data_IF_164741433099
#
_entry.id   IF_164741433099
#
_cell.length_a   1.000
_cell.length_b   1.000
_cell.length_c   1.000
_cell.angle_alpha   90.00
_cell.angle_beta   90.00
_cell.angle_gamma   90.00
#
_symmetry.space_group_name_H-M   'P 1'
#
loop_
_entity.id
_entity.type
_entity.pdbx_description
1 polymer ?
#
# COMPACT_ATOMS: atom_id res chain seq x y z
N UNK A 1 -0.75 20.86 37.61
CA UNK A 1 -0.77 20.57 36.33
C UNK A 1 0.26 20.18 35.58
N UNK A 2 0.54 18.84 35.73
CA UNK A 2 2.16 17.84 35.44
C UNK A 2 2.42 18.33 34.04
N UNK A 3 3.32 19.08 33.85
CA UNK A 3 4.74 19.39 32.75
C UNK A 3 5.32 18.22 32.48
N UNK A 4 4.92 16.90 32.56
CA UNK A 4 5.59 15.77 32.21
C UNK A 4 5.88 15.35 30.53
N UNK A 5 6.92 16.46 29.92
CA UNK A 5 7.23 15.76 28.77
C UNK A 5 7.73 14.06 27.92
N UNK A 6 7.71 12.99 29.54
CA UNK A 6 8.25 11.08 29.67
C UNK A 6 6.62 10.71 29.65
N UNK A 7 6.76 9.53 28.87
CA UNK A 7 5.70 8.83 28.97
C UNK A 7 5.64 8.31 30.56
N UNK A 8 4.27 8.17 31.21
CA UNK A 8 4.30 7.80 32.31
C UNK A 8 4.60 6.27 32.62
N UNK A 9 5.23 6.29 33.77
CA UNK A 9 5.88 4.85 34.00
C UNK A 9 4.48 3.60 34.61
N UNK A 10 4.87 2.44 34.34
CA UNK A 10 3.97 1.21 34.36
C UNK A 10 4.10 0.23 35.15
N UNK A 11 3.40 -0.36 36.15
CA UNK A 11 3.69 -1.03 37.32
C UNK A 11 4.32 -2.80 36.01
N UNK A 12 5.34 -3.35 37.03
CA UNK A 12 6.25 -4.20 35.85
C UNK A 12 6.98 -3.58 34.67
N UNK A 13 7.40 -2.55 34.52
CA UNK A 13 7.94 -2.15 33.58
C UNK A 13 7.35 -1.86 32.51
N UNK A 14 8.56 -1.50 31.25
CA UNK A 14 8.58 -2.07 29.58
C UNK A 14 9.44 -2.71 29.54
N UNK A 15 9.18 -4.02 29.47
CA UNK A 15 10.78 -5.16 29.07
C UNK A 15 11.01 -5.26 27.36
N UNK A 16 10.03 -4.74 26.61
CA UNK A 16 10.60 -4.46 24.65
C UNK A 16 11.03 -2.88 24.85
N UNK A 17 12.18 -3.23 24.39
CA UNK A 17 13.01 -2.19 23.36
C UNK A 17 13.19 -2.19 21.49
N UNK A 18 12.43 -1.23 21.21
CA UNK A 18 12.61 -1.69 20.16
C UNK A 18 13.64 -0.20 19.24
N UNK A 19 14.86 -0.79 18.53
CA UNK A 19 15.84 0.75 17.96
C UNK A 19 15.34 0.80 16.54
N UNK A 20 15.70 2.48 16.40
CA UNK A 20 15.33 3.49 15.64
C UNK A 20 16.38 4.26 14.95
N UNK A 21 16.76 4.23 13.90
CA UNK A 21 17.76 4.76 13.19
C UNK A 21 17.59 5.73 12.00
N UNK A 22 18.01 6.89 12.23
CA UNK A 22 17.76 8.06 11.58
C UNK A 22 19.12 8.63 11.04
N UNK A 23 18.86 9.25 9.89
CA UNK A 23 19.68 10.12 9.01
C UNK A 23 19.90 11.25 10.06
N UNK A 24 20.61 12.20 9.99
CA UNK A 24 21.16 13.72 10.20
C UNK A 24 19.79 14.56 10.06
N UNK A 25 19.36 14.55 9.16
CA UNK A 25 17.43 15.02 8.44
C UNK A 25 16.78 14.54 9.16
N UNK A 26 16.60 13.58 9.41
CA UNK A 26 15.09 12.94 10.32
C UNK A 26 15.48 12.88 11.33
N UNK A 27 16.29 12.96 12.40
CA UNK A 27 16.80 12.69 13.41
C UNK A 27 16.58 14.57 13.94
N UNK A 28 16.68 15.70 13.09
CA UNK A 28 16.27 16.93 13.49
C UNK A 28 14.83 17.33 13.26
N UNK A 29 14.37 16.74 12.16
CA UNK A 29 13.02 16.67 11.98
C UNK A 29 12.14 16.31 13.18
N UNK A 30 12.45 15.00 13.85
CA UNK A 30 12.32 14.57 14.82
C UNK A 30 12.03 15.10 16.30
N UNK A 31 13.27 16.10 16.03
CA UNK A 31 13.18 16.84 17.41
C UNK A 31 12.40 17.84 17.40
N UNK A 32 12.26 18.88 16.26
CA UNK A 32 11.47 19.67 16.32
C UNK A 32 9.69 19.18 16.36
N UNK A 33 9.27 18.12 15.18
CA UNK A 33 8.35 17.36 15.58
C UNK A 33 7.73 17.27 17.47
N UNK A 34 8.62 16.82 18.13
CA UNK A 34 8.52 16.60 19.31
C UNK A 34 8.71 17.92 20.62
N UNK A 35 9.07 18.82 20.29
CA UNK A 35 8.89 19.41 20.73
C UNK A 35 7.66 20.67 20.76
N UNK A 36 7.24 20.22 18.74
CA UNK A 36 5.77 21.40 18.72
C UNK A 36 4.66 20.48 19.67
N UNK A 37 5.00 19.16 19.55
CA UNK A 37 3.85 18.20 20.60
C UNK A 37 4.05 18.33 22.17
N UNK A 38 5.30 19.19 22.60
CA UNK A 38 5.76 19.03 23.98
C UNK A 38 5.75 17.45 24.39
N UNK A 39 6.82 16.71 23.82
CA UNK A 39 6.88 15.20 24.08
C UNK A 39 8.50 14.89 24.14
N UNK A 40 9.08 13.68 24.47
CA UNK A 40 10.43 13.73 24.21
C UNK A 40 9.85 12.65 22.67
N UNK A 41 11.11 12.64 21.84
CA UNK A 41 11.10 12.12 20.22
C UNK A 41 10.10 10.58 21.13
N UNK A 42 10.84 9.72 22.01
CA UNK A 42 10.23 8.15 21.96
C UNK A 42 8.80 8.41 22.02
N UNK A 43 8.35 9.28 22.64
CA UNK A 43 6.78 9.13 23.27
C UNK A 43 6.29 9.99 22.24
N UNK A 44 6.47 11.00 21.41
CA UNK A 44 5.75 11.36 20.32
C UNK A 44 5.49 9.65 19.20
N UNK A 45 6.68 9.25 18.95
CA UNK A 45 6.62 7.78 18.02
C UNK A 45 5.78 7.08 18.45
N UNK A 46 5.78 6.98 19.55
CA UNK A 46 4.96 5.52 20.29
C UNK A 46 3.29 5.81 20.32
N UNK A 47 3.23 7.51 20.58
CA UNK A 47 2.01 7.99 20.52
C UNK A 47 1.49 7.79 19.24
N UNK A 48 2.12 8.26 18.47
CA UNK A 48 2.04 8.59 17.03
C UNK A 48 1.21 6.98 16.21
N UNK A 49 2.15 5.95 16.73
CA UNK A 49 2.06 4.33 16.68
C UNK A 49 1.20 3.67 17.50
N UNK A 50 0.47 4.51 18.13
CA UNK A 50 -0.47 3.71 19.09
C UNK A 50 -2.02 4.77 18.98
N UNK A 51 -1.93 5.57 18.17
CA UNK A 51 -2.80 6.95 17.38
C UNK A 51 -4.20 5.91 17.05
N UNK A 52 -5.16 6.08 17.32
CA UNK A 52 -6.26 5.23 17.24
C UNK A 52 -6.59 5.62 15.69
N UNK A 53 -6.40 4.40 14.74
CA UNK A 53 -6.62 4.08 13.01
C UNK A 53 -5.38 4.39 12.24
N UNK A 54 -4.01 4.64 13.29
CA UNK A 54 -3.01 4.96 12.64
C UNK A 54 -2.31 3.24 11.82
N UNK A 55 -2.18 2.90 13.05
CA UNK A 55 -2.01 1.33 12.33
C UNK A 55 -2.60 0.24 11.22
N UNK A 56 -4.31 0.94 11.67
CA UNK A 56 -5.20 0.27 10.54
C UNK A 56 -4.73 1.23 8.95
N UNK A 57 -4.57 2.59 9.28
CA UNK A 57 -4.38 3.87 8.24
C UNK A 57 -3.51 2.61 7.32
N UNK A 58 -2.19 2.54 7.91
CA UNK A 58 -1.24 1.60 7.49
C UNK A 58 -0.87 0.44 6.99
N UNK A 59 -1.78 -0.32 7.19
CA UNK A 59 -2.29 -1.84 7.20
C UNK A 59 -2.94 -1.58 5.50
N UNK A 60 -3.87 -0.59 5.78
CA UNK A 60 -4.74 -0.15 4.46
C UNK A 60 -3.83 0.17 3.36
N UNK A 61 -2.83 1.37 3.37
CA UNK A 61 -2.61 1.55 2.79
C UNK A 61 -1.66 0.51 1.55
N UNK A 62 -0.56 -0.31 2.55
CA UNK A 62 -0.32 -1.71 2.02
C UNK A 62 -1.05 -2.40 1.55
N UNK A 63 -2.58 -2.55 2.23
CA UNK A 63 -3.61 -3.71 0.94
C UNK A 63 -3.82 -2.92 -0.25
N UNK A 64 -4.26 -1.85 -0.11
CA UNK A 64 -4.65 -1.16 -1.18
C UNK A 64 -3.39 -0.98 -2.13
N UNK A 65 -2.09 -0.54 -1.89
CA UNK A 65 -0.80 -0.64 -2.92
C UNK A 65 -0.66 -2.13 -3.50
N UNK A 66 -0.88 -3.14 -2.64
CA UNK A 66 -0.89 -4.47 -3.28
C UNK A 66 -1.92 -4.88 -4.41
N UNK A 67 -3.53 -4.53 -4.04
CA UNK A 67 -4.19 -4.59 -4.56
C UNK A 67 -4.02 -3.78 -5.97
N UNK A 68 -3.78 -2.66 -5.85
CA UNK A 68 -3.91 -1.55 -7.13
C UNK A 68 -2.32 -2.61 -7.85
N UNK A 69 -0.82 -2.95 -7.70
CA UNK A 69 -0.32 -3.84 -7.98
C UNK A 69 -0.68 -4.80 -8.84
N UNK A 70 -1.72 -5.86 -7.75
CA UNK A 70 -2.07 -6.67 -9.28
C UNK A 70 -3.17 -6.32 -10.13
N UNK A 71 -4.05 -5.27 -10.11
CA UNK A 71 -4.77 -4.47 -11.27
C UNK A 71 -3.64 -4.45 -12.16
N UNK A 72 -2.69 -3.37 -11.56
CA UNK A 72 -1.34 -3.42 -13.23
C UNK A 72 -1.23 -4.52 -13.64
N UNK A 73 -0.66 -5.74 -12.99
CA UNK A 73 -0.30 -6.80 -13.94
C UNK A 73 -1.55 -7.13 -14.64
N UNK A 74 -2.56 -7.43 -14.15
CA UNK A 74 -4.00 -7.81 -15.14
C UNK A 74 -3.84 -6.97 -16.24
N UNK A 75 -3.82 -5.77 -15.79
CA UNK A 75 -3.78 -4.61 -17.13
C UNK A 75 -2.81 -4.89 -18.26
N UNK A 76 -1.25 -5.11 -17.65
CA UNK A 76 -0.22 -5.32 -18.72
C UNK A 76 -0.56 -7.09 -19.44
N UNK A 77 -1.11 -7.53 -18.87
CA UNK A 77 -1.57 -8.94 -19.74
C UNK A 77 -2.50 -8.91 -20.19
N UNK A 78 -3.51 -8.05 -20.44
CA UNK A 78 -4.54 -7.42 -21.46
C UNK A 78 -3.72 -7.32 -22.37
N UNK A 79 -3.01 -6.09 -22.01
CA UNK A 79 -2.45 -5.27 -23.47
C UNK A 79 -1.39 -6.00 -24.02
N UNK A 80 -0.99 -7.65 -23.46
CA UNK A 80 -0.02 -8.12 -23.93
C UNK A 80 -0.84 -9.04 -25.27
N UNK A 81 -2.13 -9.25 -24.65
CA UNK A 81 -3.06 -10.07 -25.38
C UNK A 81 -3.34 -9.35 -26.53
N UNK A 82 -3.69 -7.98 -26.29
CA UNK A 82 -4.34 -7.16 -27.26
C UNK A 82 -3.06 -6.89 -28.46
N UNK A 83 -2.30 -6.83 -28.10
CA UNK A 83 -1.12 -6.80 -28.85
C UNK A 83 -0.80 -8.08 -29.52
N UNK A 84 -0.75 -9.28 -29.37
CA UNK A 84 -0.33 -10.27 -29.73
C UNK A 84 -1.48 -10.86 -31.01
N UNK A 85 -2.83 -10.24 -30.67
CA UNK A 85 -4.49 -10.24 -31.30
C UNK A 85 -3.90 -9.25 -32.71
N UNK A 86 -3.46 -8.11 -32.82
CA UNK A 86 -3.06 -6.98 -34.04
C UNK A 86 -2.24 -7.57 -34.84
N UNK A 87 -0.98 -7.76 -33.79
CA UNK A 87 0.00 -8.86 -34.43
C UNK A 87 -0.15 -9.20 -35.64
N UNK A 88 -1.40 -10.49 -35.04
CA UNK A 88 -1.77 -11.51 -36.23
C UNK A 88 -2.49 -11.23 -37.10
N UNK A 89 -3.71 -10.92 -36.72
CA UNK A 89 -4.42 -10.21 -37.57
C UNK A 89 -4.07 -9.03 -38.85
N UNK A 90 -2.73 -7.92 -38.51
CA UNK A 90 -1.75 -7.23 -39.34
C UNK A 90 -0.82 -8.27 -39.99
N UNK A 91 -0.35 -9.54 -39.88
CA UNK A 91 0.46 -10.73 -40.59
C UNK A 91 -0.20 -11.29 -41.24
N UNK A 92 -1.10 -12.14 -40.90
CA UNK A 92 -2.41 -12.64 -42.07
C UNK A 92 -3.72 -12.45 -42.92
N UNK A 93 -4.25 -10.64 -42.53
CA UNK A 93 -5.03 -10.44 -43.51
C UNK A 93 -6.64 -10.87 -42.74
N UNK A 94 -6.57 -12.28 -41.76
CA UNK A 94 -7.57 -12.45 -41.39
C UNK A 94 -7.68 -12.44 -39.66
N UNK A 95 -9.00 -13.41 -39.22
CA UNK A 95 -8.94 -12.81 -37.34
C UNK A 95 -8.72 -14.37 -37.13
N UNK A 96 -7.72 -15.12 -36.92
CA UNK A 96 -7.40 -16.35 -36.47
C UNK A 96 -8.92 -17.01 -35.41
N UNK A 97 -8.82 -17.96 -35.87
CA UNK A 97 -9.86 -19.12 -35.03
C UNK A 97 -9.20 -19.00 -33.24
N UNK A 98 -8.01 -19.08 -33.48
CA UNK A 98 -6.82 -18.86 -32.13
C UNK A 98 -7.58 -17.53 -30.91
N UNK A 99 -7.76 -16.43 -32.03
CA UNK A 99 -7.88 -15.44 -31.48
C UNK A 99 -9.28 -14.98 -30.69
N UNK A 100 -10.00 -16.60 -30.74
CA UNK A 100 -10.96 -16.80 -29.92
C UNK A 100 -10.85 -16.84 -28.56
N UNK A 101 -9.14 -17.91 -28.25
CA UNK A 101 -9.04 -18.02 -26.98
C UNK A 101 -8.33 -16.50 -26.37
N UNK A 102 -7.60 -15.61 -27.24
CA UNK A 102 -7.09 -14.44 -26.69
C UNK A 102 -8.25 -13.31 -26.24
N UNK A 103 -9.37 -12.94 -26.96
CA UNK A 103 -10.23 -13.04 -26.62
C UNK A 103 -11.09 -13.39 -25.27
N UNK A 104 -10.65 -14.57 -24.84
CA UNK A 104 -11.51 -15.09 -23.99
C UNK A 104 -10.23 -14.80 -22.93
N UNK A 105 -9.54 -14.64 -22.80
CA UNK A 105 -8.52 -14.91 -21.87
C UNK A 105 -8.44 -13.23 -21.85
N UNK A 106 -8.60 -11.80 -22.39
CA UNK A 106 -9.16 -10.75 -22.45
C UNK A 106 -10.15 -10.58 -21.59
N UNK A 107 -11.50 -11.46 -21.88
CA UNK A 107 -12.84 -10.85 -21.19
C UNK A 107 -12.35 -11.57 -19.48
N UNK A 108 -12.13 -13.05 -19.80
CA UNK A 108 -11.48 -13.48 -18.04
C UNK A 108 -10.66 -11.96 -17.10
N UNK A 109 -9.59 -11.50 -17.70
CA UNK A 109 -8.69 -10.53 -17.35
C UNK A 109 -9.43 -9.61 -16.93
N UNK A 110 -10.09 -8.64 -17.67
CA UNK A 110 -11.23 -8.04 -17.41
C UNK A 110 -12.34 -7.94 -16.46
N UNK A 111 -12.80 -9.15 -16.61
CA UNK A 111 -13.81 -8.90 -15.49
C UNK A 111 -13.22 -9.19 -13.92
N UNK A 112 -11.73 -10.30 -14.01
CA UNK A 112 -10.98 -10.18 -12.55
C UNK A 112 -10.72 -8.59 -12.28
N UNK A 113 -10.22 -7.75 -13.55
CA UNK A 113 -9.87 -6.69 -12.74
C UNK A 113 -11.51 -5.54 -12.45
N UNK A 114 -12.60 -6.07 -12.90
CA UNK A 114 -14.14 -5.11 -12.09
C UNK A 114 -14.34 -5.96 -11.07
N UNK A 115 -13.99 -7.20 -10.85
CA UNK A 115 -14.13 -7.76 -9.69
C UNK A 115 -13.44 -7.27 -8.53
N UNK A 116 -12.02 -7.16 -8.74
CA UNK A 116 -10.83 -6.88 -7.90
C UNK A 116 -11.26 -5.49 -7.21
N UNK A 117 -11.93 -3.94 -8.24
CA UNK A 117 -12.09 -2.44 -8.25
C UNK A 117 -13.63 -2.34 -7.55
N UNK A 118 -14.60 -3.69 -7.60
CA UNK A 118 -15.85 -4.09 -6.52
C UNK A 118 -15.39 -4.09 -5.21
N UNK A 119 -14.43 -5.22 -5.46
CA UNK A 119 -14.01 -5.44 -3.85
C UNK A 119 -13.52 -4.23 -2.83
N UNK A 120 -12.14 -3.63 -3.94
CA UNK A 120 -12.13 -1.90 -3.21
C UNK A 120 -12.89 -0.75 -2.88
N UNK A 121 -14.29 -0.65 -3.53
CA UNK A 121 -14.78 0.36 -3.42
C UNK A 121 -16.06 0.10 -2.35
N UNK A 122 -16.21 -1.32 -1.77
CA UNK A 122 -16.92 -1.87 -0.52
C UNK A 122 -16.33 -1.65 0.63
N UNK A 123 -15.36 -0.98 0.49
CA UNK A 123 -13.87 -1.15 1.79
C UNK A 123 -14.29 0.67 2.52
#
# INVERSE_FOLDING_TARGET
MSDRRRRANVKGGRPHSWQVTASDEEAAALVVKAEQARKTVPALLFDAAMAQGMADQFVLDVEVREELTAIRNMMRALGNNMNQLAKHANATGEFPAEAAAAVKAVQRTAARINDALLDLGQR
#
